data_IF_395639860090
#
_entry.id   IF_395639860090
#
_cell.length_a   1.000
_cell.length_b   1.000
_cell.length_c   1.000
_cell.angle_alpha   90.00
_cell.angle_beta   90.00
_cell.angle_gamma   90.00
#
_symmetry.space_group_name_H-M   'P 1'
#
loop_
_entity.id
_entity.type
_entity.pdbx_description
1 polymer ?
#
# COMPACT_ATOMS: atom_id res chain seq x y z
N UNK A 1 4.95 3.54 -11.39
CA UNK A 1 3.29 3.72 -11.35
C UNK A 1 3.16 1.82 -12.11
N UNK A 2 1.87 1.45 -11.53
CA UNK A 2 1.35 0.37 -11.94
C UNK A 2 0.46 0.35 -12.97
N UNK A 3 0.77 -0.23 -14.40
CA UNK A 3 -0.47 0.48 -15.37
C UNK A 3 -2.01 0.16 -15.32
N UNK A 4 -2.82 -1.00 -14.10
CA UNK A 4 -4.15 -1.12 -13.87
C UNK A 4 -4.71 -0.29 -13.40
N UNK A 5 -3.45 -0.67 -12.18
CA UNK A 5 -4.40 0.31 -10.54
C UNK A 5 -3.05 0.47 -9.91
N UNK A 6 -3.27 1.13 -8.98
CA UNK A 6 -2.13 1.81 -7.84
C UNK A 6 -1.96 0.84 -7.06
N UNK A 7 -0.70 0.83 -5.91
CA UNK A 7 -0.87 0.26 -4.76
C UNK A 7 -1.56 0.31 -3.70
N UNK A 8 -2.08 1.50 -3.19
CA UNK A 8 -3.27 1.65 -2.33
C UNK A 8 -4.38 1.72 -2.65
N UNK A 9 -4.61 0.95 -4.00
CA UNK A 9 -6.10 0.75 -4.17
C UNK A 9 -5.74 -0.79 -4.23
N UNK A 10 -4.56 -1.57 -4.36
CA UNK A 10 -4.08 -2.94 -4.10
C UNK A 10 -4.56 -3.27 -3.17
N UNK A 11 -3.80 -2.43 -1.79
CA UNK A 11 -3.77 -2.61 -0.30
C UNK A 11 -5.66 -2.52 0.50
N UNK A 12 -5.91 -1.73 -0.39
CA UNK A 12 -7.66 -1.40 0.17
C UNK A 12 -8.36 -2.88 -0.13
N UNK A 13 -8.28 -3.35 -1.19
CA UNK A 13 -8.45 -4.52 -1.92
C UNK A 13 -8.40 -5.95 -1.04
N UNK A 14 -6.67 -6.04 -1.02
CA UNK A 14 -6.44 -7.23 0.11
C UNK A 14 -6.82 -7.20 1.01
N UNK A 15 -6.67 -5.95 1.98
CA UNK A 15 -7.90 -5.58 3.43
C UNK A 15 -9.24 -6.24 3.46
N UNK A 16 -9.85 -5.84 2.10
CA UNK A 16 -11.35 -6.17 2.50
C UNK A 16 -11.40 -7.82 2.13
N UNK A 17 -10.86 -8.79 1.25
CA UNK A 17 -10.88 -9.51 0.90
C UNK A 17 -9.96 -10.71 2.32
N UNK A 18 -11.02 -11.30 2.86
CA UNK A 18 -10.95 -12.23 4.38
C UNK A 18 -9.71 -12.90 3.46
N UNK A 19 -9.75 -13.53 2.46
CA UNK A 19 -8.45 -14.44 2.30
C UNK A 19 -7.53 -13.76 2.31
N UNK A 20 -6.99 -12.49 2.20
CA UNK A 20 -6.05 -12.08 2.01
C UNK A 20 -5.66 -11.17 3.59
N UNK A 21 -6.52 -10.46 3.81
CA UNK A 21 -6.63 -9.42 5.33
C UNK A 21 -5.64 -9.71 5.99
N UNK A 22 -5.66 -11.08 6.77
CA UNK A 22 -4.30 -11.34 7.39
C UNK A 22 -2.96 -11.26 6.89
N UNK A 23 -2.39 -11.41 5.51
CA UNK A 23 -1.25 -11.69 5.56
C UNK A 23 -0.41 -9.90 5.35
N UNK A 24 0.74 -10.09 6.11
CA UNK A 24 1.25 -8.76 6.36
C UNK A 24 1.47 -8.06 4.78
N UNK A 25 1.46 -7.02 5.06
CA UNK A 25 1.57 -6.31 3.30
C UNK A 25 2.43 -4.88 3.27
N UNK A 26 3.15 -4.97 2.56
CA UNK A 26 4.37 -3.93 2.82
C UNK A 26 4.42 -2.94 1.44
N UNK A 27 4.34 -2.08 1.57
CA UNK A 27 4.24 -0.98 0.60
C UNK A 27 5.58 -0.41 0.53
N UNK A 28 6.18 -0.50 -1.07
CA UNK A 28 7.34 0.00 -1.94
C UNK A 28 7.55 1.13 -2.60
N UNK A 29 8.01 2.30 -2.56
CA UNK A 29 6.94 3.38 -3.31
C UNK A 29 8.59 4.30 -3.62
N UNK A 30 9.06 4.84 -4.85
CA UNK A 30 9.75 6.01 -4.94
C UNK A 30 9.12 7.28 -4.94
N UNK A 31 7.68 7.71 -4.05
CA UNK A 31 6.93 8.70 -3.86
C UNK A 31 8.19 8.69 -2.16
N UNK A 32 8.38 9.83 -1.84
CA UNK A 32 8.84 10.14 -0.49
C UNK A 32 8.01 11.48 -0.16
N UNK A 33 6.92 12.09 -0.64
CA UNK A 33 6.39 13.16 -0.25
C UNK A 33 5.08 12.32 0.80
N UNK A 34 5.12 13.28 2.13
CA UNK A 34 4.34 12.92 3.49
C UNK A 34 2.96 12.59 3.10
N UNK A 35 2.39 12.93 2.18
CA UNK A 35 0.59 12.63 1.82
C UNK A 35 0.65 11.34 1.10
N UNK A 36 1.74 10.66 0.53
CA UNK A 36 1.86 9.25 -0.43
C UNK A 36 2.16 8.75 0.73
N UNK A 37 3.05 9.20 2.12
CA UNK A 37 3.04 8.06 3.47
C UNK A 37 2.03 7.99 4.01
N UNK A 38 0.95 9.09 4.49
CA UNK A 38 -0.09 9.05 5.18
C UNK A 38 -0.95 8.76 4.36
N UNK A 39 -1.32 8.11 2.85
CA UNK A 39 -2.35 7.73 1.67
C UNK A 39 -2.06 6.02 2.66
N UNK A 40 -0.71 6.02 2.63
CA UNK A 40 -0.19 4.11 2.86
C UNK A 40 -0.57 3.61 3.40
N UNK A 41 0.06 4.65 4.52
CA UNK A 41 -0.82 4.10 6.20
C UNK A 41 -2.16 3.87 6.14
N UNK A 42 -3.00 4.85 6.02
CA UNK A 42 -4.55 4.50 5.54
C UNK A 42 -4.94 3.95 5.28
N UNK A 43 -4.52 3.11 3.82
CA UNK A 43 -4.89 2.04 3.09
C UNK A 43 -4.81 0.66 3.86
N UNK A 44 -3.91 0.67 5.30
CA UNK A 44 -3.80 -0.22 5.48
C UNK A 44 -2.43 -1.48 5.26
N UNK A 45 -1.53 -0.64 5.07
CA UNK A 45 -0.56 -1.02 4.83
C UNK A 45 -0.21 -1.37 6.36
N UNK A 46 1.05 -2.73 6.69
CA UNK A 46 1.65 -3.03 7.93
C UNK A 46 2.94 -2.19 8.12
N UNK A 47 3.73 -2.10 7.03
CA UNK A 47 4.99 -0.75 6.81
C UNK A 47 4.99 -0.40 5.34
N UNK A 48 6.22 0.88 5.53
CA UNK A 48 6.29 1.41 4.20
C UNK A 48 7.84 1.58 3.93
N UNK A 49 8.17 1.30 2.86
CA UNK A 49 9.67 1.27 2.62
C UNK A 49 9.87 2.26 1.56
N UNK A 50 10.98 2.93 1.18
CA UNK A 50 11.42 4.07 0.44
C UNK A 50 12.29 3.58 -0.65
N UNK A 51 11.82 3.75 -2.15
CA UNK A 51 12.94 2.64 -2.75
C UNK A 51 14.08 3.79 -3.41
N UNK A 52 15.51 3.22 -3.31
CA UNK A 52 16.54 4.12 -3.48
C UNK A 52 16.06 4.20 -4.76
#
# INVERSE_FOLDING_TARGET
>A
MMPVMDGAELCRRVRADKRFSHIPFVMLTAKTDDDTKTESMNCGADAYIEKP
#
